data_IF_909401244621
#
_entry.id   IF_909401244621
#
_cell.length_a   1.000
_cell.length_b   1.000
_cell.length_c   1.000
_cell.angle_alpha   90.00
_cell.angle_beta   90.00
_cell.angle_gamma   90.00
#
_symmetry.space_group_name_H-M   'P 1'
#
loop_
_entity.id
_entity.type
_entity.pdbx_description
1 polymer ?
#
# COMPACT_ATOMS: atom_id res chain seq x y z
N UNK A 1 4.86 11.94 -13.46
CA UNK A 1 6.07 12.08 -15.00
C UNK A 1 6.63 10.49 -15.15
N UNK A 2 7.07 9.47 -14.15
CA UNK A 2 7.70 8.24 -14.43
C UNK A 2 6.90 7.76 -14.98
N UNK A 3 5.53 7.34 -14.84
CA UNK A 3 4.99 6.39 -15.09
C UNK A 3 4.07 6.46 -16.46
N UNK A 4 4.51 7.75 -17.27
CA UNK A 4 4.44 7.94 -18.83
C UNK A 4 4.62 7.08 -19.79
N UNK A 5 5.74 6.26 -19.86
CA UNK A 5 6.60 5.46 -20.21
C UNK A 5 6.06 4.03 -19.98
N UNK A 6 5.23 4.14 -18.99
CA UNK A 6 4.57 2.14 -19.06
C UNK A 6 3.48 2.42 -20.06
N UNK A 7 2.62 2.92 -20.19
CA UNK A 7 1.15 2.81 -21.27
C UNK A 7 0.15 2.69 -20.11
N UNK A 8 0.55 3.07 -18.99
CA UNK A 8 -0.62 3.16 -18.22
C UNK A 8 -1.20 4.26 -18.02
N UNK A 9 -3.17 4.37 -17.91
CA UNK A 9 -3.63 5.49 -17.45
C UNK A 9 -3.68 5.89 -16.08
N UNK A 10 -3.21 7.25 -15.71
CA UNK A 10 -3.20 7.37 -14.30
C UNK A 10 -4.34 8.90 -14.23
N UNK A 11 -5.30 8.42 -12.92
CA UNK A 11 -6.29 9.30 -12.64
C UNK A 11 -5.74 9.98 -10.97
N UNK A 12 -5.57 11.30 -10.91
CA UNK A 12 -5.49 11.73 -9.56
C UNK A 12 -6.78 12.03 -8.78
N UNK A 13 -6.80 11.35 -8.03
CA UNK A 13 -7.83 12.01 -6.93
C UNK A 13 -7.88 12.24 -5.22
N UNK A 14 -8.05 12.87 -4.76
CA UNK A 14 -7.93 13.42 -3.61
C UNK A 14 -8.85 13.31 -2.74
N UNK A 15 -10.04 12.90 -3.16
CA UNK A 15 -11.69 12.20 -2.67
C UNK A 15 -11.63 11.10 -2.10
N UNK A 16 -11.38 10.94 -0.58
CA UNK A 16 -11.58 9.99 0.02
C UNK A 16 -12.68 8.91 -0.05
N UNK A 17 -13.84 9.69 -0.97
CA UNK A 17 -15.04 9.11 -1.01
C UNK A 17 -14.99 8.25 -2.13
N UNK A 18 -14.77 8.80 -2.93
CA UNK A 18 -14.36 8.20 -4.36
C UNK A 18 -14.87 6.95 -4.79
N UNK A 19 -15.87 6.22 -4.27
CA UNK A 19 -16.01 5.01 -5.35
C UNK A 19 -15.07 4.14 -6.43
N UNK A 20 -14.38 3.49 -6.28
CA UNK A 20 -13.35 2.76 -7.48
C UNK A 20 -13.91 1.68 -7.83
N UNK A 21 -14.19 1.12 -9.15
CA UNK A 21 -14.27 -0.32 -9.61
C UNK A 21 -13.24 -0.79 -9.73
N UNK A 22 -13.36 -1.91 -10.50
CA UNK A 22 -12.68 -2.82 -11.02
C UNK A 22 -12.29 -2.27 -12.44
N UNK A 23 -13.39 -2.09 -13.06
CA UNK A 23 -13.73 -1.11 -14.62
C UNK A 23 -13.13 -0.38 -14.74
N UNK A 24 -12.55 0.93 -13.49
CA UNK A 24 -11.96 1.90 -13.83
C UNK A 24 -10.98 2.09 -13.54
N UNK A 25 -10.34 1.34 -12.71
CA UNK A 25 -8.63 1.20 -12.56
C UNK A 25 -8.39 -0.19 -12.20
N UNK A 26 -7.24 -0.82 -12.92
CA UNK A 26 -6.35 -2.09 -12.07
C UNK A 26 -5.60 -2.02 -11.11
N UNK A 27 -5.25 -0.53 -10.61
CA UNK A 27 -4.49 -0.43 -9.21
C UNK A 27 -4.77 0.80 -8.98
N UNK A 28 -5.44 0.65 -7.63
CA UNK A 28 -5.19 1.87 -6.61
C UNK A 28 -4.18 2.14 -6.07
N UNK A 29 -3.13 3.26 -5.86
CA UNK A 29 -2.27 3.81 -5.07
C UNK A 29 -2.91 4.78 -3.87
N UNK A 30 -2.66 4.04 -2.62
CA UNK A 30 -2.86 4.78 -1.42
C UNK A 30 -1.73 5.67 -1.18
N UNK A 31 -1.75 6.99 -1.45
CA UNK A 31 -0.17 7.78 -1.13
C UNK A 31 -0.65 8.59 0.51
N UNK A 32 0.24 9.06 0.73
CA UNK A 32 0.60 10.21 2.08
C UNK A 32 0.18 9.75 3.46
N UNK A 33 -1.09 9.28 3.52
CA UNK A 33 -1.83 9.01 4.88
C UNK A 33 -0.91 7.97 5.88
N UNK A 34 -0.44 7.89 6.74
CA UNK A 34 0.07 7.05 7.73
C UNK A 34 -0.84 5.83 8.31
N UNK A 35 -2.02 6.22 7.87
CA UNK A 35 -3.61 5.00 8.20
C UNK A 35 -3.88 5.27 6.87
N UNK A 36 -4.27 4.27 6.23
CA UNK A 36 -5.01 4.38 4.95
C UNK A 36 -6.95 4.64 5.90
N UNK A 37 -7.63 5.76 5.07
CA UNK A 37 -9.31 5.71 5.99
C UNK A 37 -9.51 3.97 5.76
N UNK A 38 -10.24 3.78 6.89
CA UNK A 38 -10.99 2.58 6.77
C UNK A 38 -12.07 2.31 6.05
N UNK A 39 -12.84 3.38 5.64
CA UNK A 39 -13.95 3.88 4.50
C UNK A 39 -13.62 3.25 2.85
N UNK A 40 -12.52 3.78 2.53
CA UNK A 40 -11.91 3.43 1.40
C UNK A 40 -11.30 2.23 1.03
N UNK A 41 -10.82 1.51 2.57
CA UNK A 41 -10.00 0.33 2.48
C UNK A 41 -11.43 -0.66 2.01
N UNK A 42 -12.34 -0.72 3.17
CA UNK A 42 -13.37 -1.60 2.89
C UNK A 42 -14.32 -1.62 1.73
N UNK A 43 -13.79 -0.20 1.26
CA UNK A 43 -14.88 -0.11 -0.13
C UNK A 43 -13.78 -0.72 -1.25
N UNK A 44 -12.90 -0.71 -1.09
CA UNK A 44 -12.20 -1.46 -2.28
C UNK A 44 -11.51 -2.81 -2.04
N UNK A 45 -12.16 -3.27 -1.02
CA UNK A 45 -11.85 -5.00 -0.94
C UNK A 45 -13.37 -5.44 -1.31
N UNK A 46 -14.92 -4.63 -0.93
CA UNK A 46 -16.02 -5.03 -1.34
C UNK A 46 -15.92 -4.81 -2.71
N UNK A 47 -15.07 -3.70 -3.75
CA UNK A 47 -15.54 -3.42 -5.16
C UNK A 47 -14.21 -4.80 -5.77
N UNK A 48 -13.55 -5.61 -4.93
CA UNK A 48 -12.17 -6.54 -5.40
C UNK A 48 -11.00 -5.73 -6.53
N UNK A 49 -11.15 -4.60 -5.99
CA UNK A 49 -10.39 -3.29 -6.52
C UNK A 49 -9.11 -3.90 -5.80
N UNK A 50 -7.97 -3.99 -6.50
CA UNK A 50 -6.42 -4.11 -6.28
C UNK A 50 -5.80 -3.02 -5.89
N UNK A 51 -5.19 -2.91 -4.40
CA UNK A 51 -4.34 -1.63 -4.11
C UNK A 51 -2.96 -1.47 -2.93
N UNK A 52 -2.54 -0.42 -3.75
CA UNK A 52 -1.06 -0.45 -3.04
C UNK A 52 -1.08 0.92 -1.69
N UNK A 53 -0.55 0.72 -0.50
CA UNK A 53 -0.30 1.80 0.21
C UNK A 53 1.07 2.27 0.37
N UNK A 54 1.50 3.40 0.14
CA UNK A 54 2.60 3.79 -0.30
C UNK A 54 2.79 5.20 0.61
N UNK A 55 3.53 5.19 2.29
CA UNK A 55 3.69 6.24 2.79
C UNK A 55 5.01 6.50 3.40
N UNK A 56 5.62 7.23 4.26
CA UNK A 56 6.40 7.48 4.98
C UNK A 56 6.26 7.44 6.48
N UNK A 57 7.31 7.27 7.15
CA UNK A 57 6.53 6.67 9.08
C UNK A 57 7.99 6.89 9.62
N UNK A 58 7.96 8.03 10.56
CA UNK A 58 9.33 8.14 11.27
C UNK A 58 10.71 8.60 10.40
N UNK A 59 10.62 8.92 9.01
CA UNK A 59 11.65 8.96 8.12
C UNK A 59 11.91 7.73 7.53
N UNK A 60 11.35 6.86 7.25
CA UNK A 60 11.39 5.40 7.05
C UNK A 60 10.34 5.52 5.74
N UNK A 61 10.59 5.16 4.43
CA UNK A 61 9.73 4.78 3.42
C UNK A 61 8.81 3.32 3.57
N UNK A 62 7.66 3.15 3.40
CA UNK A 62 7.11 2.19 3.33
C UNK A 62 5.79 1.89 2.16
N UNK A 63 6.23 0.50 1.82
CA UNK A 63 5.73 0.55 0.48
C UNK A 63 4.83 -0.95 0.31
N UNK A 64 3.49 -0.92 0.31
CA UNK A 64 2.79 -2.39 0.71
C UNK A 64 1.89 -2.17 2.02
N UNK A 65 1.20 -3.60 2.64
CA UNK A 65 1.09 -4.80 1.65
C UNK A 65 0.32 -3.93 0.49
N UNK A 66 0.61 -5.10 -0.75
CA UNK A 66 0.16 -4.70 -2.38
C UNK A 66 -1.49 -5.69 -2.18
N UNK A 67 -2.10 -5.55 -1.96
CA UNK A 67 -3.54 -6.31 -1.67
C UNK A 67 -4.31 -6.32 -3.52
N UNK A 68 -4.22 -7.83 -3.03
CA UNK A 68 -5.48 -8.20 -4.02
C UNK A 68 -6.58 -8.90 -3.94
N UNK A 69 -7.89 -8.07 -2.89
CA UNK A 69 -9.23 -8.66 -2.57
C UNK A 69 -9.27 -10.32 -2.95
N UNK A 70 -9.50 -10.86 -1.56
CA UNK A 70 -9.23 -12.54 -1.83
C UNK A 70 -8.24 -13.31 -1.68
N UNK A 71 -7.43 -12.99 -2.37
CA UNK A 71 -5.78 -13.52 -2.75
C UNK A 71 -4.52 -12.94 -1.90
N UNK A 72 -4.74 -11.71 -1.18
CA UNK A 72 -3.85 -11.50 -0.13
C UNK A 72 -4.10 -10.99 0.90
N UNK A 73 -3.42 -10.84 1.70
CA UNK A 73 -3.87 -10.02 3.23
C UNK A 73 -3.88 -8.26 2.78
N UNK A 74 -4.75 -8.13 3.78
CA UNK A 74 -5.57 -6.56 3.44
C UNK A 74 -4.94 -5.78 4.70
N UNK A 75 -4.69 -4.43 4.09
CA UNK A 75 -4.03 -3.55 5.58
C UNK A 75 -4.96 -3.78 7.15
N UNK A 76 -6.25 -4.40 7.04
CA UNK A 76 -6.91 -4.58 8.36
C UNK A 76 -6.25 -6.11 8.74
N UNK A 77 -5.49 -6.99 8.01
CA UNK A 77 -4.45 -8.36 8.64
C UNK A 77 -3.61 -7.44 8.80
N UNK A 78 -3.03 -6.62 8.77
CA UNK A 78 -1.72 -5.55 9.22
C UNK A 78 -1.90 -5.39 10.57
N UNK A 79 -3.00 -4.48 10.48
CA UNK A 79 -3.43 -3.65 11.62
C UNK A 79 -3.96 -4.87 12.61
N UNK A 80 -4.98 -5.77 12.57
CA UNK A 80 -4.80 -6.93 13.79
C UNK A 80 -3.19 -7.47 14.10
N UNK A 81 -2.51 -7.86 12.81
CA UNK A 81 -1.16 -8.14 13.45
C UNK A 81 -0.28 -7.04 14.45
N UNK A 82 -0.37 -5.74 13.96
CA UNK A 82 0.15 -4.22 14.93
C UNK A 82 -0.75 -4.72 16.58
N UNK A 83 -2.44 -5.23 16.50
CA UNK A 83 -2.67 -5.09 17.80
C UNK A 83 -2.02 -6.32 18.59
N UNK A 84 -2.34 -7.08 18.35
CA UNK A 84 -1.45 -8.53 19.02
C UNK A 84 -0.59 -8.31 19.17
N UNK A 85 0.51 -7.39 18.48
CA UNK A 85 1.19 -6.94 19.43
C UNK A 85 1.78 -5.80 20.26
N UNK A 86 0.67 -5.04 20.18
CA UNK A 86 0.31 -4.21 20.68
C UNK A 86 -0.99 -3.61 21.16
N UNK A 87 -1.42 -4.11 22.36
CA UNK A 87 -2.85 -3.71 22.36
C UNK A 87 -3.07 -2.24 22.01
N UNK A 88 -2.90 -1.52 22.41
CA UNK A 88 -2.82 -0.01 22.08
C UNK A 88 -3.19 0.57 20.74
N UNK A 89 -2.36 -0.54 19.79
CA UNK A 89 -2.06 0.04 18.31
C UNK A 89 -3.86 0.59 17.83
N UNK A 90 -4.68 0.14 17.90
CA UNK A 90 -6.48 0.27 17.64
C UNK A 90 -6.41 2.33 18.01
N UNK A 91 -6.16 2.39 19.24
CA UNK A 91 -6.46 4.28 19.71
C UNK A 91 -5.07 4.59 18.85
N UNK A 92 -4.27 4.23 18.56
CA UNK A 92 -3.17 4.81 17.74
C UNK A 92 -3.37 5.24 16.50
N UNK A 93 -3.94 3.83 15.52
CA UNK A 93 -4.27 4.42 14.73
C UNK A 93 -5.82 4.79 13.99
N UNK A 94 -6.30 4.82 15.07
CA UNK A 94 -7.43 6.41 14.97
C UNK A 94 -7.44 7.35 15.37
N UNK A 95 -6.03 7.98 15.86
CA UNK A 95 -5.50 9.37 16.05
C UNK A 95 -4.71 9.41 14.58
N UNK A 96 -3.84 8.38 14.00
CA UNK A 96 -3.20 8.70 12.48
C UNK A 96 -3.74 8.66 11.58
N UNK A 97 -5.08 8.77 11.17
CA UNK A 97 -5.69 8.67 10.03
C UNK A 97 -5.77 9.98 9.17
N UNK A 98 -5.43 11.09 10.05
CA UNK A 98 -5.80 12.02 9.03
C UNK A 98 -4.37 12.81 8.78
N UNK A 99 -3.60 11.87 9.75
CA UNK A 99 -1.76 12.59 9.71
C UNK A 99 -0.94 11.61 8.63
N UNK A 100 -0.72 13.10 7.66
CA UNK A 100 0.37 12.81 6.55
C UNK A 100 1.71 12.38 7.16
N UNK A 101 2.55 11.14 6.88
CA UNK A 101 3.91 11.59 6.97
C UNK A 101 4.98 12.13 6.55
N UNK A 102 5.47 12.57 7.20
CA UNK A 102 6.67 13.41 7.01
C UNK A 102 8.42 12.47 6.96
N UNK A 103 9.13 12.93 6.16
CA UNK A 103 10.21 12.67 5.75
C UNK A 103 11.36 13.22 5.23
N UNK A 104 12.91 13.40 4.84
CA UNK A 104 13.51 14.17 4.15
C UNK A 104 13.16 13.69 2.68
N UNK A 105 13.37 14.45 2.15
CA UNK A 105 13.54 14.46 0.47
C UNK A 105 14.12 13.41 -0.47
N UNK A 106 15.04 12.53 0.23
CA UNK A 106 15.87 11.56 -0.02
C UNK A 106 15.15 10.21 -0.05
N UNK A 107 14.10 10.29 1.67
CA UNK A 107 13.29 9.58 1.60
C UNK A 107 12.31 9.24 0.95
N UNK A 108 11.60 10.33 1.02
CA UNK A 108 10.36 10.46 0.16
C UNK A 108 10.55 9.85 -1.26
N UNK A 109 11.38 10.52 -2.08
CA UNK A 109 11.94 10.07 -3.37
C UNK A 109 12.39 8.49 -3.78
N UNK A 110 13.25 8.06 -2.72
CA UNK A 110 13.50 6.31 -2.67
C UNK A 110 12.51 5.58 -2.73
N UNK A 111 10.92 5.94 -1.78
CA UNK A 111 9.82 5.62 -1.33
C UNK A 111 8.92 5.76 -2.74
N UNK A 112 9.35 6.42 -3.17
CA UNK A 112 8.30 6.75 -4.68
C UNK A 112 8.71 5.64 -5.66
N UNK A 113 10.57 5.49 -6.02
CA UNK A 113 11.08 4.82 -6.86
C UNK A 113 10.74 3.65 -6.31
N UNK A 114 10.32 2.87 -5.18
CA UNK A 114 10.05 1.31 -4.80
C UNK A 114 9.05 1.13 -4.96
N UNK A 115 7.73 2.02 -5.07
CA UNK A 115 6.84 1.84 -5.33
C UNK A 115 6.21 2.00 -6.29
N UNK A 116 7.27 2.64 -7.08
CA UNK A 116 7.35 3.08 -9.02
C UNK A 116 7.42 0.92 -9.11
N UNK A 117 8.62 0.70 -8.86
CA UNK A 117 9.24 -1.00 -9.05
C UNK A 117 7.86 -1.63 -9.01
N UNK A 118 6.79 -1.78 -8.00
CA UNK A 118 6.13 -2.11 -7.48
C UNK A 118 4.90 -2.16 -8.64
N UNK A 119 4.71 -1.32 -8.49
CA UNK A 119 3.70 -1.18 -9.87
C UNK A 119 3.76 -1.21 -11.12
N UNK A 120 5.36 -1.35 -11.52
CA UNK A 120 5.87 -1.73 -13.42
C UNK A 120 5.52 -3.22 -13.07
N UNK A 121 5.66 -3.78 -11.88
CA UNK A 121 5.83 -5.44 -12.13
C UNK A 121 4.35 -5.76 -11.62
N UNK A 122 2.73 -4.80 -11.28
CA UNK A 122 1.79 -5.29 -11.44
C UNK A 122 1.47 -5.13 -13.15
N UNK A 123 1.61 -4.08 -13.41
CA UNK A 123 1.54 -3.78 -14.66
C UNK A 123 2.25 -4.70 -15.70
N UNK A 124 3.12 -5.12 -15.45
CA UNK A 124 3.70 -6.71 -16.09
C UNK A 124 2.81 -7.58 -15.85
N UNK A 125 2.58 -7.75 -14.81
CA UNK A 125 1.39 -9.27 -14.60
C UNK A 125 0.32 -8.64 -15.26
N UNK A 126 -0.86 -7.75 -15.25
CA UNK A 126 -1.80 -7.97 -15.79
C UNK A 126 -1.47 -7.80 -17.51
N UNK A 127 -0.59 -7.88 -17.94
CA UNK A 127 0.02 -7.51 -19.16
C UNK A 127 0.32 -9.21 -19.94
N UNK A 128 0.64 -10.31 -18.74
CA UNK A 128 0.93 -11.44 -19.00
C UNK A 128 2.53 -11.80 -19.15
N UNK A 129 3.02 -10.53 -18.90
CA UNK A 129 4.53 -10.10 -19.42
C UNK A 129 5.49 -10.36 -18.93
N UNK A 130 5.54 -10.59 -17.36
CA UNK A 130 6.13 -10.66 -15.74
C UNK A 130 5.69 -11.89 -15.11
N UNK A 131 6.21 -13.04 -15.21
CA UNK A 131 5.80 -14.25 -14.00
C UNK A 131 6.07 -14.22 -12.53
N UNK A 132 6.93 -13.25 -12.28
CA UNK A 132 7.28 -12.67 -10.95
C UNK A 132 6.74 -12.21 -9.85
N UNK A 133 6.40 -12.58 -8.55
CA UNK A 133 5.13 -12.06 -8.03
C UNK A 133 6.18 -10.56 -7.63
N UNK A 134 4.71 -9.21 -7.57
CA UNK A 134 5.58 -8.42 -6.63
C UNK A 134 6.08 -8.61 -4.93
N UNK A 135 7.10 -8.26 -4.89
CA UNK A 135 7.87 -8.73 -3.52
C UNK A 135 6.56 -7.98 -1.90
N UNK A 136 5.98 -6.55 -2.51
CA UNK A 136 5.03 -6.18 -1.64
C UNK A 136 3.62 -7.01 -1.68
N UNK A 137 3.64 -8.26 -2.02
CA UNK A 137 2.73 -9.29 -2.45
C UNK A 137 2.66 -9.66 -0.51
N UNK A 138 1.64 -9.88 0.27
CA UNK A 138 1.64 -10.27 1.53
C UNK A 138 2.62 -9.19 2.71
N UNK A 139 3.34 -7.92 2.01
CA UNK A 139 4.50 -7.74 3.00
C UNK A 139 4.66 -6.11 2.89
N UNK A 140 4.96 -5.49 3.54
CA UNK A 140 5.11 -3.89 3.46
C UNK A 140 7.07 -3.97 3.74
N UNK A 141 7.33 -3.34 2.39
CA UNK A 141 8.66 -3.26 1.89
C UNK A 141 9.25 -1.77 3.01
N UNK A 142 9.79 -1.76 3.83
CA UNK A 142 10.82 -0.64 4.77
C UNK A 142 11.43 -0.35 4.10
N UNK A 143 11.62 0.58 3.82
CA UNK A 143 13.05 1.42 3.18
C UNK A 143 13.94 2.56 3.68
N UNK A 144 14.68 2.69 4.38
CA UNK A 144 15.84 3.03 4.99
C UNK A 144 16.97 3.97 4.17
N UNK A 145 16.39 5.38 3.66
CA UNK A 145 17.45 5.42 3.30
C UNK A 145 18.97 5.60 3.74
N UNK A 146 18.90 6.10 5.51
CA UNK A 146 20.11 6.43 5.92
C UNK A 146 21.19 5.16 6.71
N UNK A 147 20.13 4.52 6.62
CA UNK A 147 20.55 2.34 7.00
C UNK A 147 20.96 1.60 5.68
N UNK A 148 20.38 2.44 4.40
CA UNK A 148 20.56 1.82 2.95
C UNK A 148 20.12 0.42 3.01
N UNK A 149 18.93 0.50 3.95
CA UNK A 149 18.70 -1.12 3.92
C UNK A 149 17.06 -1.28 3.28
N UNK A 150 16.63 -2.42 2.67
CA UNK A 150 15.32 -2.46 2.80
C UNK A 150 14.62 -3.95 2.98
N UNK A 151 13.90 -4.02 3.96
CA UNK A 151 13.15 -4.77 5.07
C UNK A 151 11.93 -5.38 4.25
N UNK A 152 11.72 -6.42 4.17
CA UNK A 152 10.32 -7.05 3.53
C UNK A 152 9.66 -7.46 4.77
N UNK A 153 8.77 -6.70 5.72
CA UNK A 153 7.99 -7.03 6.87
C UNK A 153 7.03 -7.82 6.12
N UNK A 154 6.29 -9.03 6.48
CA UNK A 154 5.08 -9.58 6.23
C UNK A 154 4.44 -10.03 7.09
N UNK A 155 2.53 -9.80 6.37
CA UNK A 155 1.86 -9.76 7.30
C UNK A 155 0.64 -11.33 6.75
N UNK A 156 0.87 -12.40 7.12
CA UNK A 156 0.17 -13.02 6.53
C UNK A 156 -0.93 -12.76 6.80
N UNK A 157 -2.54 -13.36 6.27
CA UNK A 157 -3.97 -13.20 6.68
C UNK A 157 -4.39 -13.80 7.87
N UNK A 158 -4.79 -12.31 8.21
CA UNK A 158 -4.78 -12.98 10.16
C UNK A 158 -6.45 -13.25 10.78
N UNK A 159 -6.19 -14.85 11.34
CA UNK A 159 -7.61 -15.47 11.60
C UNK A 159 -8.72 -14.89 11.95
N UNK A 160 -9.18 -13.86 12.76
CA UNK A 160 -9.86 -12.37 13.16
C UNK A 160 -10.11 -11.58 11.90
N UNK A 161 -9.49 -11.55 10.57
CA UNK A 161 -9.48 -10.91 9.46
C UNK A 161 -10.51 -11.25 8.89
N UNK A 162 -12.08 -11.05 8.02
CA UNK A 162 -13.04 -11.40 7.14
C UNK A 162 -12.52 -11.46 5.67
N UNK A 163 -11.20 -11.13 5.33
CA UNK A 163 -10.67 -10.71 4.06
C UNK A 163 -9.91 -12.13 2.82
#
# INVERSE_FOLDING_TARGET
EALRCSGARVKHSSQPHATVTPAEADLVVLSDNLVADPRMQRDLLRQGVAHLAVRVRDGTGLVGPLVIPGVTSCLGCADLHRRDRDAAWPAVAAQLRDTVGVADRATVLATAALALSQVNRVIGAVRGSDPEPPQALNATLEFDVHAGSIVARHWPKHPLCSC
#
